data_IF_880490934563
#
_entry.id   IF_880490934563
#
_cell.length_a   1.000
_cell.length_b   1.000
_cell.length_c   1.000
_cell.angle_alpha   90.00
_cell.angle_beta   90.00
_cell.angle_gamma   90.00
#
_symmetry.space_group_name_H-M   'P 1'
#
loop_
_entity.id
_entity.type
_entity.pdbx_description
1 polymer ?
#
# COMPACT_ATOMS: atom_id res chain seq x y z
N UNK A 1 1.25 8.34 -22.85
CA UNK A 1 1.04 7.05 -21.72
C UNK A 1 2.83 6.89 -21.36
N UNK A 2 2.85 6.91 -19.94
CA UNK A 2 3.98 6.35 -19.47
C UNK A 2 3.81 5.62 -18.95
N UNK A 3 4.59 4.01 -19.18
CA UNK A 3 4.31 2.91 -18.34
C UNK A 3 6.04 2.59 -17.38
N UNK A 4 5.54 2.82 -16.48
CA UNK A 4 7.04 2.83 -15.30
C UNK A 4 6.40 1.12 -14.94
N UNK A 5 7.37 -0.15 -14.46
CA UNK A 5 7.63 -0.48 -13.93
C UNK A 5 8.87 -0.61 -12.22
N UNK A 6 8.33 -0.29 -11.53
CA UNK A 6 9.12 0.07 -10.26
C UNK A 6 9.57 -1.57 -9.39
N UNK A 7 10.76 -1.26 -9.14
CA UNK A 7 11.03 -2.68 -7.88
C UNK A 7 10.98 -2.19 -7.17
N UNK A 8 9.70 -2.25 -6.18
CA UNK A 8 9.59 -1.77 -4.72
C UNK A 8 10.06 -2.63 -3.75
N UNK A 9 10.95 -2.62 -2.75
CA UNK A 9 11.13 -3.00 -1.40
C UNK A 9 9.85 -2.85 -0.34
N UNK A 10 8.77 -3.43 -0.75
CA UNK A 10 7.42 -3.36 0.19
C UNK A 10 7.82 -3.72 1.11
N UNK A 11 8.44 -2.68 2.41
CA UNK A 11 8.35 -3.51 3.70
C UNK A 11 6.69 -3.40 4.37
N UNK A 12 6.30 -4.41 4.15
CA UNK A 12 4.84 -4.32 4.41
C UNK A 12 5.05 -5.35 5.97
N UNK A 13 4.19 -3.98 6.87
CA UNK A 13 3.82 -4.74 7.67
C UNK A 13 2.45 -5.49 7.97
N UNK A 14 2.33 -6.59 7.57
CA UNK A 14 0.93 -7.31 7.36
C UNK A 14 0.20 -7.43 8.95
N UNK A 15 -1.05 -7.00 8.99
CA UNK A 15 -1.35 -7.11 9.58
C UNK A 15 -1.68 -8.43 10.78
N UNK A 16 -1.91 -8.26 12.19
CA UNK A 16 -1.79 -9.17 13.05
C UNK A 16 -3.14 -10.42 12.54
N UNK A 17 -3.99 -10.45 11.66
CA UNK A 17 -5.29 -11.08 11.46
C UNK A 17 -4.76 -11.40 10.33
N UNK A 18 -4.05 -11.42 9.76
CA UNK A 18 -3.90 -12.40 8.87
C UNK A 18 -2.68 -13.95 9.37
N UNK A 19 -2.90 -14.80 9.08
CA UNK A 19 -1.83 -15.78 9.51
C UNK A 19 -0.82 -16.14 9.69
N UNK A 20 -0.22 -17.07 10.72
CA UNK A 20 1.15 -16.82 10.97
C UNK A 20 2.02 -17.19 9.46
N UNK A 21 1.54 -18.48 9.33
CA UNK A 21 1.97 -19.00 7.52
C UNK A 21 2.25 -17.72 6.60
N UNK A 22 1.18 -17.73 6.42
CA UNK A 22 1.26 -16.51 5.44
C UNK A 22 2.07 -15.43 5.90
N UNK A 23 1.86 -14.74 6.57
CA UNK A 23 2.67 -13.63 7.44
C UNK A 23 4.17 -14.17 7.30
N UNK A 24 4.86 -15.58 7.35
CA UNK A 24 5.87 -15.98 7.46
C UNK A 24 6.28 -15.85 5.63
N UNK A 25 5.10 -16.10 5.16
CA UNK A 25 5.67 -16.62 3.52
C UNK A 25 6.20 -15.10 2.91
N UNK A 26 4.99 -13.87 3.33
CA UNK A 26 5.07 -12.55 2.88
C UNK A 26 6.44 -11.72 3.25
N UNK A 27 6.95 -12.20 3.82
CA UNK A 27 8.18 -11.47 4.87
C UNK A 27 9.20 -12.02 3.88
N UNK A 28 9.53 -12.96 2.99
CA UNK A 28 10.45 -13.79 2.20
C UNK A 28 9.91 -13.13 0.44
N UNK A 29 9.15 -12.82 0.02
CA UNK A 29 8.70 -12.26 -1.01
C UNK A 29 9.23 -10.85 -1.58
N UNK A 30 9.53 -11.26 -2.61
CA UNK A 30 9.63 -9.94 -3.44
C UNK A 30 8.65 -9.63 -4.14
N UNK A 31 7.84 -8.59 -3.78
CA UNK A 31 6.99 -7.92 -4.68
C UNK A 31 7.28 -6.69 -5.67
N UNK A 32 6.83 -7.09 -7.13
CA UNK A 32 7.00 -6.07 -8.10
C UNK A 32 5.66 -4.92 -8.45
N UNK A 33 5.77 -4.16 -8.79
CA UNK A 33 4.78 -3.07 -8.73
C UNK A 33 4.40 -2.39 -9.92
N UNK A 34 3.67 -2.80 -10.61
CA UNK A 34 3.37 -2.03 -12.18
C UNK A 34 2.69 -1.10 -11.87
N UNK A 35 2.67 -0.06 -12.50
CA UNK A 35 1.87 1.54 -12.15
C UNK A 35 2.00 1.91 -13.55
N UNK A 36 0.73 2.55 -14.27
CA UNK A 36 0.50 2.66 -15.64
C UNK A 36 -0.31 4.41 -14.87
N UNK A 37 0.40 5.72 -15.47
CA UNK A 37 -0.13 6.91 -14.75
C UNK A 37 -0.94 7.54 -16.39
N UNK A 38 -2.10 8.11 -16.22
CA UNK A 38 -2.77 8.88 -17.31
C UNK A 38 -3.23 10.37 -16.29
N UNK A 39 -2.61 11.05 -16.52
CA UNK A 39 -3.01 11.80 -15.85
C UNK A 39 -3.71 11.46 -13.99
N UNK A 40 -4.55 11.78 -13.98
CA UNK A 40 -5.19 11.32 -12.64
C UNK A 40 -5.81 10.02 -12.28
N UNK A 41 -5.80 9.06 -13.59
CA UNK A 41 -6.31 8.29 -13.59
C UNK A 41 -4.49 7.24 -13.53
N UNK A 42 -5.08 6.09 -12.21
CA UNK A 42 -4.26 4.67 -11.71
C UNK A 42 -4.54 3.52 -12.31
N UNK A 43 -3.83 3.04 -13.03
CA UNK A 43 -3.96 1.12 -12.75
C UNK A 43 -2.56 0.73 -12.44
N UNK A 44 -2.49 0.32 -11.46
CA UNK A 44 -2.07 -0.72 -10.76
C UNK A 44 -2.08 -1.87 -10.51
N UNK A 45 -0.56 -2.98 -10.37
CA UNK A 45 -0.89 -4.37 -10.44
C UNK A 45 0.55 -4.49 -9.71
N UNK A 46 0.27 -5.62 -8.11
CA UNK A 46 1.32 -5.83 -7.26
C UNK A 46 1.23 -7.36 -7.62
N UNK A 47 2.72 -7.85 -8.20
CA UNK A 47 2.66 -8.80 -8.55
C UNK A 47 3.95 -9.68 -7.26
N UNK A 48 3.03 -10.60 -7.07
CA UNK A 48 4.49 -11.52 -6.14
C UNK A 48 4.25 -13.36 -6.79
N UNK A 49 5.25 -13.95 -6.43
CA UNK A 49 4.82 -15.08 -6.40
C UNK A 49 4.24 -15.63 -5.58
N UNK A 50 3.41 -15.28 -4.78
CA UNK A 50 2.20 -15.78 -3.66
C UNK A 50 0.80 -15.53 -4.01
N UNK A 51 0.94 -14.12 -4.36
CA UNK A 51 -0.48 -13.28 -4.38
C UNK A 51 -0.71 -12.01 -5.44
N UNK A 52 -1.02 -11.79 -6.29
CA UNK A 52 -1.15 -10.76 -6.93
C UNK A 52 -2.63 -9.75 -6.87
N UNK A 53 -2.72 -8.86 -6.51
CA UNK A 53 -3.94 -7.37 -6.32
C UNK A 53 -3.67 -6.33 -7.52
N UNK A 54 -4.25 -6.03 -8.16
CA UNK A 54 -4.95 -5.04 -9.04
C UNK A 54 -5.75 -4.19 -8.36
N UNK A 55 -5.43 -2.95 -8.27
CA UNK A 55 -6.35 -1.64 -7.95
C UNK A 55 -6.35 -0.34 -8.93
N UNK A 56 -7.33 -0.16 -9.71
CA UNK A 56 -8.10 0.66 -10.55
C UNK A 56 -8.18 2.04 -9.77
N UNK A 57 -8.10 3.19 -10.07
CA UNK A 57 -8.55 4.58 -9.63
C UNK A 57 -8.12 5.62 -10.17
N UNK A 58 -9.13 7.03 -9.53
CA UNK A 58 -8.86 8.39 -9.97
C UNK A 58 -8.70 9.04 -9.22
N UNK A 59 -7.52 9.67 -8.82
CA UNK A 59 -7.12 10.60 -7.18
C UNK A 59 -8.16 11.35 -7.28
N UNK A 60 -8.99 11.55 -6.32
CA UNK A 60 -10.45 12.85 -5.74
C UNK A 60 -11.03 11.62 -5.81
N UNK A 61 -11.34 10.54 -6.69
CA UNK A 61 -12.76 9.66 -6.86
C UNK A 61 -12.54 8.89 -5.55
N UNK A 62 -14.25 8.65 -4.72
CA UNK A 62 -14.11 7.78 -3.92
C UNK A 62 -14.55 6.72 -4.53
N UNK A 63 -14.02 5.20 -4.33
CA UNK A 63 -14.26 3.68 -5.09
C UNK A 63 -14.78 2.66 -4.30
N UNK A 64 -15.46 1.80 -5.01
CA UNK A 64 -15.35 0.64 -3.93
C UNK A 64 -14.45 -0.22 -4.87
N UNK A 65 -13.69 -0.65 -3.43
CA UNK A 65 -12.27 -1.38 -3.20
C UNK A 65 -12.82 -2.99 -2.85
N UNK A 66 -12.54 -4.01 -3.88
CA UNK A 66 -12.54 -5.59 -3.00
C UNK A 66 -11.17 -6.03 -2.86
N UNK A 67 -10.75 -6.20 -1.64
CA UNK A 67 -9.23 -6.56 -1.07
C UNK A 67 -9.54 -7.83 -1.61
N UNK A 68 -9.52 -8.61 -2.64
CA UNK A 68 -9.96 -10.03 -2.79
C UNK A 68 -8.14 -11.07 -2.88
N UNK A 69 -7.68 -11.74 -1.87
CA UNK A 69 -6.64 -12.75 -2.23
C UNK A 69 -5.46 -11.40 -1.10
N UNK A 70 -6.19 -10.55 -0.35
CA UNK A 70 -5.59 -10.14 1.36
C UNK A 70 -6.20 -10.80 2.37
N UNK A 71 -7.38 -9.75 2.79
CA UNK A 71 -8.14 -9.82 3.61
C UNK A 71 -10.05 -10.11 3.47
N UNK A 72 -9.85 -9.88 2.05
CA UNK A 72 -11.50 -10.36 1.56
C UNK A 72 -12.71 -9.54 1.64
N UNK A 73 -12.19 -8.10 1.90
CA UNK A 73 -12.89 -7.60 2.60
C UNK A 73 -13.43 -6.43 1.09
N UNK A 74 -14.64 -5.62 1.45
CA UNK A 74 -15.90 -4.72 0.47
C UNK A 74 -15.31 -3.24 1.30
N UNK A 75 -14.20 -2.04 0.36
CA UNK A 75 -13.98 -1.10 1.75
C UNK A 75 -14.86 0.25 0.71
N UNK A 76 -14.84 1.21 0.87
CA UNK A 76 -14.65 2.71 0.11
C UNK A 76 -13.25 3.24 -0.35
N UNK A 77 -12.60 3.44 -0.71
CA UNK A 77 -11.50 3.71 -0.80
C UNK A 77 -11.35 5.39 -1.86
N UNK A 78 -10.56 6.00 -1.04
CA UNK A 78 -10.42 7.43 -1.71
C UNK A 78 -8.66 7.69 -1.62
N UNK A 79 -8.26 8.01 -3.18
CA UNK A 79 -6.87 8.21 -2.77
C UNK A 79 -6.22 9.65 -3.55
N UNK A 80 -5.91 10.36 -2.88
CA UNK A 80 -5.68 12.22 -3.33
C UNK A 80 -3.85 11.89 -3.01
N UNK A 81 -3.34 13.47 -3.41
CA UNK A 81 -2.35 13.60 -3.70
C UNK A 81 -2.12 14.73 -2.41
N UNK A 82 -1.19 14.28 -1.39
CA UNK A 82 -0.62 15.13 -0.51
C UNK A 82 0.88 15.25 -0.95
N UNK A 83 1.23 16.69 -1.00
CA UNK A 83 2.08 17.16 -1.95
C UNK A 83 2.71 15.93 -3.02
N UNK A 84 3.78 15.11 -2.94
CA UNK A 84 4.83 14.53 -3.98
C UNK A 84 3.91 12.63 -3.66
N UNK A 85 3.45 12.56 -2.26
CA UNK A 85 2.86 11.54 -2.04
C UNK A 85 1.10 10.70 -2.67
N UNK A 86 1.06 10.13 -2.47
CA UNK A 86 -0.24 9.43 -2.93
C UNK A 86 -0.31 8.75 -1.66
N UNK A 87 -1.61 9.20 -1.07
CA UNK A 87 -2.66 8.98 0.21
C UNK A 87 -3.77 7.85 -0.09
N UNK A 88 -4.22 6.82 0.39
CA UNK A 88 -5.19 6.23 0.09
C UNK A 88 -5.64 5.86 1.72
N UNK A 89 -7.39 6.43 1.77
CA UNK A 89 -8.36 6.47 2.79
C UNK A 89 -9.09 5.23 2.34
N UNK A 90 -9.28 4.19 3.65
CA UNK A 90 -9.97 3.05 3.05
C UNK A 90 -11.15 3.00 4.23
N UNK A 91 -12.06 3.13 4.29
CA UNK A 91 -13.44 2.77 5.03
C UNK A 91 -13.94 1.78 4.79
N UNK A 92 -14.20 1.53 5.92
CA UNK A 92 -15.02 -0.36 6.17
C UNK A 92 -14.92 -0.35 7.72
N UNK A 93 -14.73 -1.73 7.79
CA UNK A 93 -14.76 -2.52 9.17
C UNK A 93 -13.60 -2.25 9.88
N UNK A 94 -12.56 -2.11 9.22
CA UNK A 94 -11.31 -1.61 10.16
C UNK A 94 -10.82 0.16 10.14
N UNK A 95 -11.48 0.72 11.19
CA UNK A 95 -10.66 1.62 11.56
C UNK A 95 -9.57 2.16 10.93
N UNK A 96 -9.10 3.14 10.41
CA UNK A 96 -7.74 4.03 10.75
C UNK A 96 -6.91 2.98 9.43
N UNK A 97 -7.46 2.52 8.49
CA UNK A 97 -6.82 1.53 7.53
C UNK A 97 -6.49 2.56 6.35
N UNK A 98 -5.48 2.18 5.70
CA UNK A 98 -5.11 3.40 4.33
C UNK A 98 -3.95 3.19 4.27
N UNK A 99 -2.69 3.44 3.31
CA UNK A 99 -1.78 3.33 2.88
C UNK A 99 -1.20 4.74 2.27
N UNK A 100 -0.01 5.41 2.21
CA UNK A 100 0.97 6.77 1.77
C UNK A 100 2.26 5.85 0.87
N UNK A 101 2.21 6.42 -0.32
CA UNK A 101 3.19 5.99 -1.13
C UNK A 101 3.83 7.16 -1.96
N UNK A 102 5.23 7.04 -1.98
CA UNK A 102 6.07 8.22 -2.77
C UNK A 102 7.12 7.36 -3.44
N UNK A 103 7.53 8.24 -4.63
CA UNK A 103 8.95 7.78 -4.96
C UNK A 103 10.06 8.61 -3.96
N UNK A 104 11.30 7.93 -3.90
CA UNK A 104 12.74 8.69 -3.94
C UNK A 104 14.09 7.92 -4.47
N UNK A 105 14.46 9.25 -5.67
CA UNK A 105 15.47 8.72 -6.13
C UNK A 105 14.29 7.39 -7.16
N UNK A 106 15.19 6.43 -7.34
CA UNK A 106 14.64 4.96 -7.87
C UNK A 106 13.84 4.50 -7.38
N UNK A 107 13.59 4.34 -6.08
CA UNK A 107 12.95 3.91 -5.17
C UNK A 107 11.29 4.22 -4.61
N UNK A 108 10.52 3.11 -4.53
CA UNK A 108 9.00 3.30 -4.37
C UNK A 108 8.85 2.83 -2.65
N UNK A 109 8.54 3.85 -2.16
CA UNK A 109 8.15 3.46 -1.25
C UNK A 109 6.55 3.64 -0.87
N UNK A 110 6.59 2.55 -0.43
CA UNK A 110 5.20 1.92 0.16
C UNK A 110 4.96 1.72 2.11
N UNK A 111 4.01 2.92 2.87
CA UNK A 111 3.63 2.43 4.50
C UNK A 111 2.50 1.91 3.90
N UNK A 112 2.29 1.37 4.61
CA UNK A 112 0.51 0.94 5.33
C UNK A 112 0.02 1.44 6.75
N UNK A 113 -0.26 2.41 6.85
CA UNK A 113 -0.72 2.20 8.46
C UNK A 113 -1.95 1.35 9.14
N UNK A 114 -1.75 1.70 10.48
CA UNK A 114 -2.60 1.61 11.55
C UNK A 114 -2.20 2.29 12.05
N UNK A 115 -3.24 3.74 12.08
CA UNK A 115 -3.33 5.50 12.86
C UNK A 115 -2.88 6.47 12.40
N UNK A 116 -3.67 6.95 11.65
CA UNK A 116 -3.90 8.25 11.18
C UNK A 116 -4.59 9.38 12.22
N UNK A 117 -4.44 9.29 13.24
CA UNK A 117 -4.70 10.10 14.43
C UNK A 117 -3.73 10.95 14.62
N UNK A 118 -3.69 12.83 14.01
CA UNK A 118 -2.62 13.84 14.62
C UNK A 118 -1.18 13.81 14.05
N UNK A 119 -1.46 14.23 12.76
CA UNK A 119 0.04 14.93 12.14
C UNK A 119 1.22 14.45 12.47
N UNK A 120 2.08 13.23 11.74
CA UNK A 120 3.42 13.26 11.84
C UNK A 120 3.70 11.64 12.13
N UNK A 121 4.81 11.28 10.71
CA UNK A 121 5.53 9.65 10.47
C UNK A 121 6.35 10.19 12.25
N UNK A 122 6.16 9.53 13.37
CA UNK A 122 7.09 8.99 13.86
C UNK A 122 7.50 7.90 13.92
N UNK A 123 8.56 8.06 13.38
CA UNK A 123 9.52 7.40 13.72
C UNK A 123 9.79 6.06 13.99
N UNK A 124 9.66 4.88 13.62
CA UNK A 124 9.67 3.60 14.04
C UNK A 124 10.99 2.97 14.02
N UNK A 125 11.78 4.13 14.62
CA UNK A 125 13.67 4.03 14.90
C UNK A 125 13.93 2.77 16.32
N UNK A 126 12.91 2.82 17.07
CA UNK A 126 13.76 2.31 18.45
C UNK A 126 13.64 0.68 18.28
N UNK A 127 14.15 -0.12 17.67
CA UNK A 127 14.38 -1.92 17.87
C UNK A 127 15.73 -2.07 17.71
N UNK A 128 16.42 -1.92 16.89
CA UNK A 128 18.06 -2.20 16.93
C UNK A 128 19.15 -1.60 17.73
N UNK A 129 18.61 -1.24 18.68
CA UNK A 129 19.72 -0.82 19.73
C UNK A 129 20.15 -1.44 21.08
N UNK A 130 19.36 -2.98 21.15
CA UNK A 130 18.93 -3.93 22.48
C UNK A 130 18.63 -4.94 21.85
N UNK A 131 20.20 -5.59 21.19
CA UNK A 131 20.45 -7.40 21.29
C UNK A 131 21.56 -7.27 20.71
#
# INVERSE_FOLDING_TARGET
MSRTSLNADVVSLFPPDIDFATRKIARHLTQTKVIVQNGDKFETKTLSTFRNYEVNFTVGEEFEEVTKGLDNRTIQTLVTWDGDKLVAVQKGEKANRGWMQWIEGDLLHLVTERKMEGGGLEREKREREMS
#
